data_IF_092118274171
#
_entry.id   IF_092118274171
#
_cell.length_a   1.000
_cell.length_b   1.000
_cell.length_c   1.000
_cell.angle_alpha   90.00
_cell.angle_beta   90.00
_cell.angle_gamma   90.00
#
_symmetry.space_group_name_H-M   'P 1'
#
loop_
_entity.id
_entity.type
_entity.pdbx_description
1 polymer ?
#
# COMPACT_ATOMS: atom_id res chain seq x y z
N UNK A 1 28.64 3.48 1.22
CA UNK A 1 27.19 2.73 1.50
C UNK A 1 26.45 2.63 0.65
N UNK A 2 26.24 0.77 1.19
CA UNK A 2 25.43 -0.16 -0.18
C UNK A 2 24.38 0.31 0.11
N UNK A 3 23.39 0.46 -0.84
CA UNK A 3 21.82 0.49 -0.58
C UNK A 3 20.73 -0.46 -0.16
N UNK A 4 21.54 -1.63 -0.61
CA UNK A 4 21.03 -2.98 0.01
C UNK A 4 21.08 -3.37 1.18
N UNK A 5 21.81 -2.42 1.79
CA UNK A 5 21.87 -2.49 3.48
C UNK A 5 20.23 -2.10 4.37
N UNK A 6 19.46 -1.29 3.56
CA UNK A 6 18.20 -0.66 3.87
C UNK A 6 17.38 -1.72 3.77
N UNK A 7 17.21 -2.77 3.17
CA UNK A 7 16.15 -3.50 2.95
C UNK A 7 16.81 -5.08 2.91
N UNK A 8 15.43 -5.80 3.29
CA UNK A 8 15.58 -7.44 3.34
C UNK A 8 15.28 -8.20 2.40
N UNK A 9 15.61 -8.93 1.02
CA UNK A 9 14.98 -9.55 0.24
C UNK A 9 14.34 -11.21 0.31
N UNK A 10 13.26 -10.93 0.62
CA UNK A 10 13.19 -12.44 0.76
C UNK A 10 12.84 -13.69 0.30
N UNK A 11 11.75 -12.44 -1.41
CA UNK A 11 12.33 -12.91 -2.66
C UNK A 11 12.13 -12.18 -3.78
N UNK A 12 12.25 -12.56 -5.07
CA UNK A 12 12.35 -11.37 -5.94
C UNK A 12 11.03 -10.84 -6.88
N UNK A 13 10.26 -10.81 -5.91
CA UNK A 13 8.81 -9.89 -6.00
C UNK A 13 8.55 -9.75 -4.21
N UNK A 14 9.53 -9.78 -3.16
CA UNK A 14 9.18 -9.37 -2.01
C UNK A 14 10.38 -8.67 -1.45
N UNK A 15 10.66 -7.48 -1.54
CA UNK A 15 11.78 -6.73 -1.14
C UNK A 15 11.08 -5.88 0.06
N UNK A 16 11.52 -5.83 1.59
CA UNK A 16 11.21 -5.05 2.67
C UNK A 16 12.10 -4.45 2.68
N UNK A 17 11.19 -3.01 3.76
CA UNK A 17 12.70 -2.28 4.38
C UNK A 17 13.38 -2.91 5.61
N UNK A 18 14.35 -2.80 6.22
CA UNK A 18 15.05 -3.28 6.91
C UNK A 18 14.37 -3.35 8.38
N UNK A 19 14.24 -4.04 9.61
CA UNK A 19 13.45 -3.50 11.20
C UNK A 19 11.87 -3.31 10.62
N UNK A 20 11.17 -3.53 9.37
CA UNK A 20 9.86 -3.38 9.06
C UNK A 20 9.55 -4.46 8.19
N UNK A 21 7.81 -4.52 8.26
CA UNK A 21 7.29 -5.14 7.16
C UNK A 21 6.52 -4.54 5.90
N UNK A 22 7.18 -3.50 5.78
CA UNK A 22 6.67 -2.23 4.56
C UNK A 22 7.23 -2.86 3.33
N UNK A 23 6.98 -3.04 2.39
CA UNK A 23 7.58 -3.70 1.41
C UNK A 23 8.32 -2.00 0.25
N UNK A 24 9.00 -2.30 -0.26
CA UNK A 24 9.59 -0.90 -1.36
C UNK A 24 8.06 -0.50 -1.84
N UNK A 25 7.38 -1.28 -2.55
CA UNK A 25 6.04 -1.27 -3.02
C UNK A 25 5.44 -0.03 -2.96
N UNK A 26 5.19 -0.18 -1.37
CA UNK A 26 4.54 1.25 -0.35
C UNK A 26 5.13 2.11 -1.00
N UNK A 27 6.80 2.68 -0.50
CA UNK A 27 7.35 3.89 -1.19
C UNK A 27 7.19 4.03 -2.36
N UNK A 28 7.21 3.36 -3.09
CA UNK A 28 7.28 4.10 -4.48
C UNK A 28 5.92 3.97 -5.10
N UNK A 29 5.33 3.41 -4.69
CA UNK A 29 3.81 3.66 -5.55
C UNK A 29 3.55 5.18 -4.74
N UNK A 30 3.59 5.52 -3.79
CA UNK A 30 3.08 7.07 -2.83
C UNK A 30 4.22 7.95 -4.09
N UNK A 31 5.79 7.87 -4.19
CA UNK A 31 6.27 8.50 -4.87
C UNK A 31 6.01 8.42 -6.54
N UNK A 32 5.55 7.69 -7.54
CA UNK A 32 5.37 7.35 -8.64
C UNK A 32 4.40 7.66 -9.25
N UNK A 33 3.21 7.33 -8.20
CA UNK A 33 1.65 6.91 -8.70
C UNK A 33 1.07 8.22 -7.70
N UNK A 34 1.41 8.80 -6.71
CA UNK A 34 0.88 10.04 -6.02
C UNK A 34 1.66 11.03 -5.71
N UNK A 35 2.97 11.00 -7.00
CA UNK A 35 3.84 12.32 -6.73
C UNK A 35 4.00 13.31 -5.68
N UNK A 36 4.19 12.33 -4.40
CA UNK A 36 4.55 12.77 -2.94
C UNK A 36 6.17 13.21 -2.83
N UNK A 37 6.37 13.77 -1.80
CA UNK A 37 7.74 14.00 -1.96
C UNK A 37 8.58 12.98 -0.73
N UNK A 38 9.49 12.36 -0.50
CA UNK A 38 9.67 11.68 0.94
C UNK A 38 9.56 11.85 1.72
N UNK A 39 9.75 13.19 2.22
CA UNK A 39 9.08 13.99 3.58
C UNK A 39 7.58 13.63 4.25
N UNK A 40 6.87 13.89 2.41
CA UNK A 40 5.15 13.73 2.78
C UNK A 40 5.19 12.10 3.29
N UNK A 41 5.73 11.23 2.49
CA UNK A 41 6.03 9.52 2.59
C UNK A 41 6.43 9.29 4.09
N UNK A 42 7.68 9.87 4.39
CA UNK A 42 8.24 9.52 6.00
C UNK A 42 6.99 10.05 6.54
N UNK A 43 6.26 11.08 6.38
CA UNK A 43 4.94 11.46 7.60
C UNK A 43 4.04 10.34 7.57
N UNK A 44 3.38 9.96 6.48
CA UNK A 44 2.27 9.23 6.71
C UNK A 44 3.05 7.89 7.41
N UNK A 45 4.10 7.44 7.20
CA UNK A 45 4.63 6.10 7.20
C UNK A 45 5.96 5.90 8.60
N UNK A 46 5.42 6.68 9.94
CA UNK A 46 5.90 7.13 10.54
C UNK A 46 6.83 6.20 11.23
N UNK A 47 6.61 4.87 10.94
CA UNK A 47 7.71 3.28 11.49
C UNK A 47 9.01 3.49 11.21
N UNK A 48 9.09 4.36 9.41
CA UNK A 48 10.15 4.51 8.87
C UNK A 48 10.83 5.75 8.99
N UNK A 49 12.67 5.54 8.72
CA UNK A 49 13.08 6.90 8.74
C UNK A 49 13.00 7.34 7.60
N UNK A 50 13.51 9.41 7.05
CA UNK A 50 13.24 9.43 6.28
C UNK A 50 14.53 9.65 4.95
N UNK A 51 15.19 8.71 5.62
CA UNK A 51 16.82 7.96 5.46
C UNK A 51 15.99 6.80 4.33
N UNK A 52 15.46 5.84 5.24
CA UNK A 52 14.84 4.82 4.47
C UNK A 52 13.94 4.94 3.27
N UNK A 53 13.14 5.99 3.06
CA UNK A 53 12.25 6.44 2.08
C UNK A 53 13.41 6.85 1.14
N UNK A 54 14.46 7.52 1.40
CA UNK A 54 15.31 8.01 0.32
C UNK A 54 16.10 7.34 -0.37
N UNK A 55 16.46 6.27 0.76
CA UNK A 55 17.06 4.84 0.42
C UNK A 55 16.71 3.74 -0.52
N UNK A 56 15.14 4.10 -0.46
CA UNK A 56 14.30 3.29 -1.35
C UNK A 56 14.05 4.06 -2.84
N UNK A 57 13.86 5.48 -2.70
CA UNK A 57 13.68 5.88 -4.26
C UNK A 57 14.93 5.85 -5.07
N UNK A 58 15.91 6.05 -4.12
CA UNK A 58 17.20 5.96 -4.55
C UNK A 58 17.59 4.67 -5.35
N UNK A 59 17.69 3.59 -4.62
CA UNK A 59 17.41 2.18 -5.10
C UNK A 59 16.54 2.18 -6.41
N UNK A 60 15.61 2.09 -6.53
CA UNK A 60 14.36 2.25 -7.66
C UNK A 60 15.26 3.50 -9.28
N UNK A 61 16.13 4.35 -8.76
CA UNK A 61 16.32 5.39 -9.57
C UNK A 61 17.30 4.37 -10.26
N UNK A 62 18.19 3.69 -9.47
CA UNK A 62 19.29 3.05 -9.99
C UNK A 62 19.31 2.03 -10.85
N UNK A 63 17.95 1.23 -10.14
CA UNK A 63 17.41 0.11 -10.76
C UNK A 63 16.11 0.25 -12.15
N UNK A 64 16.30 1.00 -12.52
CA UNK A 64 14.68 1.66 -13.24
C UNK A 64 14.18 0.27 -13.50
N UNK A 65 14.52 -0.28 -14.53
CA UNK A 65 14.09 -1.03 -15.54
C UNK A 65 13.70 -2.54 -14.62
N UNK A 66 14.24 -2.93 -13.40
CA UNK A 66 14.03 -4.19 -12.71
C UNK A 66 12.73 -3.71 -11.81
N UNK A 67 13.30 -3.03 -11.55
CA UNK A 67 12.17 -2.36 -9.96
C UNK A 67 10.80 -1.58 -10.67
N UNK A 68 11.36 -1.04 -11.87
CA UNK A 68 9.58 -0.58 -12.34
C UNK A 68 9.06 -1.88 -12.91
N UNK A 69 9.32 -2.60 -13.42
CA UNK A 69 9.11 -4.14 -13.79
C UNK A 69 8.05 -4.42 -12.29
N UNK A 70 8.89 -4.63 -11.62
CA UNK A 70 8.47 -5.15 -10.09
C UNK A 70 7.14 -4.45 -9.91
N UNK A 71 7.14 -3.01 -9.75
CA UNK A 71 5.49 -1.97 -8.92
C UNK A 71 4.84 -2.60 -10.07
N UNK A 72 5.32 -2.66 -11.55
CA UNK A 72 3.91 -2.66 -12.33
C UNK A 72 3.59 -3.63 -12.17
N UNK A 73 4.07 -4.71 -11.86
CA UNK A 73 3.18 -6.41 -11.66
C UNK A 73 2.91 -6.09 -10.60
N UNK A 74 3.10 -5.53 -9.23
CA UNK A 74 2.84 -5.71 -8.08
C UNK A 74 1.33 -4.97 -8.24
N UNK A 75 1.37 -3.72 -8.98
CA UNK A 75 -0.22 -3.42 -9.08
C UNK A 75 -0.98 -3.58 -9.72
N UNK A 76 -0.59 -4.45 -11.02
CA UNK A 76 -1.67 -5.30 -12.16
C UNK A 76 -2.05 -6.40 -10.83
N UNK A 77 -1.25 -6.67 -10.18
CA UNK A 77 -1.83 -7.75 -9.50
C UNK A 77 -2.43 -7.71 -8.04
N UNK A 78 -2.64 -6.99 -7.88
CA UNK A 78 -3.33 -6.15 -6.85
C UNK A 78 -4.54 -5.54 -7.01
N UNK A 79 -4.74 -5.07 -8.84
CA UNK A 79 -5.75 -4.87 -9.11
C UNK A 79 -6.79 -6.02 -9.68
N UNK A 80 -6.15 -6.78 -10.21
CA UNK A 80 -7.13 -8.63 -10.26
C UNK A 80 -7.13 -9.49 -9.33
N UNK A 81 -6.76 -9.01 -8.01
CA UNK A 81 -7.10 -9.55 -6.97
C UNK A 81 -7.61 -9.03 -5.94
N UNK A 82 -8.31 -7.42 -6.41
CA UNK A 82 -9.47 -7.05 -5.96
C UNK A 82 -10.60 -6.68 -6.59
N UNK A 83 -10.42 -7.45 -8.56
CA UNK A 83 -11.54 -7.56 -8.57
C UNK A 83 -12.21 -8.87 -8.87
N UNK A 84 -11.26 -9.99 -8.39
CA UNK A 84 -11.64 -11.30 -7.97
C UNK A 84 -12.49 -11.39 -6.71
N UNK A 85 -11.62 -10.83 -5.39
CA UNK A 85 -12.71 -10.46 -4.15
C UNK A 85 -13.94 -9.80 -4.31
N UNK A 86 -14.30 -8.96 -5.39
CA UNK A 86 -15.37 -8.20 -5.58
C UNK A 86 -16.45 -9.43 -6.36
N UNK A 87 -15.77 -10.16 -7.04
CA UNK A 87 -16.92 -11.08 -7.87
C UNK A 87 -17.32 -11.64 -7.09
N UNK A 88 -16.37 -12.75 -6.13
CA UNK A 88 -16.75 -13.59 -5.87
C UNK A 88 -16.85 -13.66 -3.84
N UNK A 89 -16.99 -12.71 -3.32
CA UNK A 89 -16.91 -12.13 -1.86
C UNK A 89 -17.22 -13.29 -0.94
N UNK A 90 -15.94 -13.50 0.36
CA UNK A 90 -16.01 -14.42 1.10
C UNK A 90 -17.66 -14.26 2.13
N UNK A 91 -18.17 -15.02 2.79
CA UNK A 91 -19.33 -15.44 3.46
C UNK A 91 -19.40 -13.96 4.40
N UNK A 92 -17.71 -14.27 5.12
CA UNK A 92 -17.66 -13.39 5.95
C UNK A 92 -17.58 -11.67 5.54
N UNK A 93 -17.04 -11.75 4.45
CA UNK A 93 -17.30 -10.24 3.83
C UNK A 93 -18.80 -9.94 3.36
N UNK A 94 -19.61 -10.77 2.88
CA UNK A 94 -21.20 -10.67 2.46
C UNK A 94 -21.42 -10.14 3.93
N UNK A 95 -21.70 -11.29 4.52
CA UNK A 95 -22.15 -11.01 6.30
C UNK A 95 -22.13 -9.15 6.85
N UNK A 96 -20.72 -8.70 7.05
CA UNK A 96 -20.40 -7.41 7.00
C UNK A 96 -21.06 -6.23 5.98
N UNK A 97 -21.17 -6.62 4.65
CA UNK A 97 -21.57 -5.58 3.68
C UNK A 97 -23.01 -5.39 4.21
N UNK A 98 -23.68 -6.77 4.27
CA UNK A 98 -25.29 -6.47 5.16
C UNK A 98 -25.07 -5.84 6.25
N UNK A 99 -24.72 -6.61 7.41
CA UNK A 99 -24.61 -5.27 8.44
C UNK A 99 -24.35 -4.20 8.62
N UNK A 100 -23.61 -3.63 8.09
CA UNK A 100 -23.18 -1.96 7.02
C UNK A 100 -24.20 -1.41 6.41
N UNK A 101 -25.18 -2.03 5.90
CA UNK A 101 -26.18 -1.61 4.99
C UNK A 101 -27.69 -1.41 5.99
N UNK A 102 -27.65 -2.32 6.96
CA UNK A 102 -28.89 -2.13 8.11
C UNK A 102 -28.31 -1.11 9.01
N UNK A 103 -27.25 -0.90 9.30
CA UNK A 103 -26.94 0.22 10.45
C UNK A 103 -26.98 1.63 9.56
N UNK A 104 -26.51 1.81 7.96
CA UNK A 104 -26.65 2.84 7.41
C UNK A 104 -28.38 3.43 7.39
N UNK A 105 -28.54 2.14 6.95
CA UNK A 105 -30.50 2.65 6.97
C UNK A 105 -30.81 3.05 8.19
N UNK A 106 -30.43 2.37 9.19
CA UNK A 106 -31.36 2.68 10.66
C UNK A 106 -30.56 4.10 11.02
N UNK A 107 -29.65 4.46 10.42
CA UNK A 107 -29.03 6.04 10.67
C UNK A 107 -29.41 7.05 9.79
N UNK A 108 -30.07 6.88 8.67
CA UNK A 108 -30.75 7.49 7.68
C UNK A 108 -32.55 7.54 8.16
N UNK A 109 -33.28 6.50 9.28
CA UNK A 109 -34.55 6.42 10.01
C UNK A 109 -34.04 7.24 10.85
N UNK A 110 -32.90 7.32 11.63
CA UNK A 110 -33.31 8.41 12.69
C UNK A 110 -32.86 9.69 12.74
N UNK A 111 -32.67 10.07 11.62
CA UNK A 111 -32.54 11.58 11.41
C UNK A 111 -31.51 12.69 12.20
N UNK A 112 -30.29 11.66 12.31
CA UNK A 112 -28.67 12.21 13.44
C UNK A 112 -28.04 12.22 12.15
N UNK A 113 -27.29 13.39 11.59
CA UNK A 113 -26.42 13.67 10.71
C UNK A 113 -24.76 14.01 12.14
N UNK A 114 -24.43 12.92 12.60
CA UNK A 114 -23.10 13.14 13.41
C UNK A 114 -22.29 13.32 12.46
N UNK A 115 -22.14 13.94 11.60
CA UNK A 115 -20.76 14.17 10.70
C UNK A 115 -19.37 13.97 11.07
N UNK A 116 -19.01 12.76 10.67
CA UNK A 116 -17.57 12.37 10.97
C UNK A 116 -16.90 13.30 9.61
#
# INVERSE_FOLDING_TARGET
MQLEDYFNFLRPDDIRLKGSRIGIETILYEYLFRARTPEEIANIYTSLTLEQVYATILYYLHNKEAVGKYITEWVEWGDKMREEQQRNPSPAAKKIRKLRAARDAMRKADGNPVSI
#
